data_IF_117004539415
#
_entry.id   IF_117004539415
#
_cell.length_a   1.000
_cell.length_b   1.000
_cell.length_c   1.000
_cell.angle_alpha   90.00
_cell.angle_beta   90.00
_cell.angle_gamma   90.00
#
_symmetry.space_group_name_H-M   'P 1'
#
loop_
_entity.id
_entity.type
_entity.pdbx_description
1 polymer ?
#
# COMPACT_ATOMS: atom_id res chain seq x y z
N UNK A 1 -2.75 14.40 -5.50
CA UNK A 1 -3.86 13.51 -5.04
C UNK A 1 -3.24 12.13 -4.84
N UNK A 2 -4.09 11.64 -3.71
CA UNK A 2 -3.51 10.81 -2.61
C UNK A 2 -4.23 9.53 -3.13
N UNK A 3 -3.37 8.44 -3.96
CA UNK A 3 -4.28 7.43 -4.45
C UNK A 3 -3.08 6.10 -4.04
N UNK A 4 -4.21 4.96 -3.47
CA UNK A 4 -3.85 3.54 -3.49
C UNK A 4 -2.63 3.07 -3.88
N UNK A 5 -1.57 2.64 -3.42
CA UNK A 5 0.03 2.12 -4.36
C UNK A 5 -0.56 0.89 -4.61
N UNK A 6 -1.61 -0.24 -4.56
CA UNK A 6 -1.55 -1.41 -4.55
C UNK A 6 -2.42 -1.48 -6.41
N UNK A 7 -1.70 -2.23 -7.14
CA UNK A 7 -1.96 -2.31 -8.44
C UNK A 7 -3.65 -2.76 -8.85
N UNK A 8 -4.41 -1.61 -10.02
CA UNK A 8 -5.41 -1.68 -9.85
C UNK A 8 -6.32 -1.02 -8.77
N UNK A 9 -5.94 -0.42 -7.88
CA UNK A 9 -6.73 0.55 -6.82
C UNK A 9 -6.84 1.53 -6.50
N UNK A 10 -8.23 1.93 -7.02
CA UNK A 10 -8.67 3.50 -7.51
C UNK A 10 -9.15 4.09 -6.21
N UNK A 11 -8.60 3.75 -4.89
CA UNK A 11 -8.99 4.10 -3.24
C UNK A 11 -8.52 5.31 -3.62
N UNK A 12 -8.94 6.79 -3.64
CA UNK A 12 -8.88 8.10 -2.99
C UNK A 12 -8.96 7.82 -1.57
N UNK A 13 -8.54 9.17 -0.57
CA UNK A 13 -9.02 9.61 0.29
C UNK A 13 -10.24 10.30 0.63
N UNK A 14 -11.27 10.94 -0.99
CA UNK A 14 -11.87 11.81 -0.75
C UNK A 14 -13.55 10.77 -0.21
N UNK A 15 -13.53 11.63 0.83
CA UNK A 15 -14.77 11.39 2.37
C UNK A 15 -14.25 10.07 3.25
N UNK A 16 -13.06 10.46 4.37
CA UNK A 16 -13.10 10.08 5.36
C UNK A 16 -13.40 8.63 5.75
N UNK A 17 -13.73 7.25 4.74
CA UNK A 17 -13.81 6.37 4.67
C UNK A 17 -12.79 5.10 4.84
N UNK A 18 -11.64 5.74 3.76
CA UNK A 18 -10.88 4.38 4.03
C UNK A 18 -9.29 5.20 4.88
N UNK A 19 -8.76 4.08 5.79
CA UNK A 19 -8.15 4.86 6.34
C UNK A 19 -6.59 4.46 5.43
N UNK A 20 -5.55 5.06 5.16
CA UNK A 20 -4.30 5.15 4.13
C UNK A 20 -3.20 4.95 5.23
N UNK A 21 -2.66 3.62 5.23
CA UNK A 21 -1.43 3.34 5.92
C UNK A 21 0.20 3.68 4.91
N UNK A 22 1.06 4.94 5.32
CA UNK A 22 2.16 4.32 4.68
C UNK A 22 3.14 2.83 5.06
N UNK A 23 3.69 2.84 4.06
CA UNK A 23 4.84 1.64 4.14
C UNK A 23 5.69 2.04 5.64
N UNK A 24 5.58 0.47 6.49
CA UNK A 24 6.19 0.82 7.05
C UNK A 24 7.99 0.88 7.45
N UNK A 25 8.47 1.27 8.45
CA UNK A 25 10.13 1.65 8.98
C UNK A 25 10.54 0.67 8.16
N UNK A 26 10.06 -0.42 8.83
CA UNK A 26 10.89 -2.19 9.13
C UNK A 26 11.35 -2.74 7.49
N UNK A 27 12.42 -2.53 7.24
CA UNK A 27 13.06 -3.13 6.19
C UNK A 27 12.11 -4.54 5.09
N UNK A 28 12.42 -5.50 5.94
CA UNK A 28 11.78 -7.03 5.68
C UNK A 28 10.36 -6.61 5.42
N UNK A 29 9.36 -5.99 6.39
CA UNK A 29 7.71 -5.84 6.32
C UNK A 29 7.59 -4.82 4.81
N UNK A 30 8.63 -3.73 4.71
CA UNK A 30 8.36 -3.01 3.66
C UNK A 30 8.69 -3.57 1.89
N UNK A 31 9.77 -4.78 1.67
CA UNK A 31 9.79 -5.61 1.08
C UNK A 31 9.13 -6.68 0.53
N UNK A 32 8.08 -7.07 1.91
CA UNK A 32 6.98 -7.69 1.88
C UNK A 32 5.67 -6.98 1.15
N UNK A 33 5.34 -6.31 1.51
CA UNK A 33 3.99 -4.92 1.22
C UNK A 33 4.78 -4.66 -0.40
N UNK A 34 6.18 -4.50 -0.68
CA UNK A 34 5.95 -4.06 -2.14
C UNK A 34 5.59 -5.21 -3.11
N UNK A 35 6.25 -6.26 -2.21
CA UNK A 35 5.80 -7.46 -3.28
C UNK A 35 4.61 -7.95 -3.29
N UNK A 36 3.44 -7.42 -2.51
CA UNK A 36 2.35 -7.85 -2.79
C UNK A 36 1.81 -6.87 -3.41
N UNK A 37 2.29 -5.57 -3.08
CA UNK A 37 1.21 -4.32 -4.37
C UNK A 37 1.82 -4.28 -5.59
N UNK A 38 2.87 -4.88 -5.95
CA UNK A 38 3.35 -5.16 -7.16
C UNK A 38 4.20 -5.63 -7.43
N UNK A 39 3.88 -7.02 -7.52
CA UNK A 39 4.35 -7.84 -7.99
C UNK A 39 5.38 -8.10 -9.56
N UNK A 40 4.88 -6.80 -10.49
CA UNK A 40 4.95 -6.27 -11.57
C UNK A 40 3.91 -5.11 -12.05
N UNK A 41 4.32 -4.50 -12.45
CA UNK A 41 4.18 -3.20 -13.63
C UNK A 41 4.33 -2.86 -14.56
N UNK A 42 3.64 -3.25 -15.35
CA UNK A 42 3.86 -3.44 -17.09
C UNK A 42 3.70 -1.88 -17.19
N UNK A 43 4.59 -1.17 -17.47
CA UNK A 43 4.41 0.74 -18.17
C UNK A 43 5.17 0.55 -19.12
N UNK A 44 4.24 0.84 -20.47
CA UNK A 44 5.17 0.70 -22.08
C UNK A 44 5.60 -0.67 -22.26
N UNK A 45 4.97 -1.99 -22.18
CA UNK A 45 5.51 -3.20 -22.45
C UNK A 45 7.10 -3.64 -21.40
N UNK A 46 7.33 -2.50 -20.33
CA UNK A 46 8.65 -3.09 -19.58
C UNK A 46 8.08 -3.24 -18.56
N UNK A 47 8.40 -4.23 -17.71
CA UNK A 47 8.56 -4.63 -16.17
C UNK A 47 9.07 -3.43 -15.30
N UNK A 48 8.43 -2.80 -14.53
CA UNK A 48 9.04 -1.74 -14.15
C UNK A 48 8.53 -2.51 -12.05
N UNK A 49 10.08 -2.17 -11.30
CA UNK A 49 10.34 -2.33 -10.32
C UNK A 49 9.25 -1.41 -9.26
N UNK A 50 8.40 -1.52 -8.72
CA UNK A 50 7.88 -0.55 -7.93
C UNK A 50 8.51 -0.27 -6.57
N UNK A 51 9.24 0.92 -6.67
CA UNK A 51 9.73 1.83 -5.81
C UNK A 51 8.66 2.85 -4.76
N UNK A 52 8.17 2.26 -3.38
CA UNK A 52 7.36 3.29 -2.76
C UNK A 52 8.12 4.82 -2.15
N UNK A 53 7.52 5.58 -3.18
CA UNK A 53 7.97 6.88 -2.60
C UNK A 53 7.37 7.33 -1.32
N UNK A 54 7.75 8.73 -0.56
CA UNK A 54 6.79 9.56 0.43
C UNK A 54 5.81 9.50 0.51
N UNK A 55 5.06 9.56 -0.30
CA UNK A 55 3.61 9.95 -1.17
C UNK A 55 2.93 8.05 -0.90
N UNK A 56 3.72 6.95 -1.11
CA UNK A 56 2.95 5.67 -1.42
C UNK A 56 2.62 5.28 -0.30
N UNK A 57 1.04 4.84 -0.34
CA UNK A 57 -0.35 4.17 0.84
C UNK A 57 -1.09 3.61 0.25
N UNK A 58 -1.06 2.76 1.56
CA UNK A 58 -2.21 1.26 1.24
C UNK A 58 -3.45 2.01 1.64
N UNK A 59 -4.29 1.63 1.54
CA UNK A 59 -5.69 1.73 1.81
C UNK A 59 -6.26 0.33 2.47
N UNK A 60 -6.82 0.77 3.68
CA UNK A 60 -7.35 -0.05 4.62
C UNK A 60 -7.56 -1.64 4.31
N UNK A 61 -8.37 -1.51 3.19
CA UNK A 61 -8.80 -2.64 2.20
C UNK A 61 -7.35 -3.92 2.02
N UNK A 62 -6.77 -3.21 2.08
CA UNK A 62 -5.21 -4.12 1.78
C UNK A 62 -4.96 -5.13 3.06
N UNK A 63 -5.44 -4.57 4.05
CA UNK A 63 -5.16 -5.32 5.48
C UNK A 63 -6.08 -6.09 5.64
N UNK A 64 -6.01 -7.38 6.14
CA UNK A 64 -6.85 -8.19 7.25
C UNK A 64 -6.99 -7.38 8.79
N UNK A 65 -8.38 -7.35 9.34
CA UNK A 65 -8.28 -6.83 10.73
C UNK A 65 -7.56 -7.29 11.65
N UNK A 66 -6.69 -8.74 11.33
CA UNK A 66 -6.06 -9.18 12.32
C UNK A 66 -4.54 -8.44 12.08
N UNK A 67 -4.13 -7.36 11.30
CA UNK A 67 -3.02 -6.43 11.18
C UNK A 67 -3.23 -5.44 12.04
N UNK A 68 -4.26 -5.22 12.55
CA UNK A 68 -4.35 -3.82 13.76
C UNK A 68 -4.62 -4.55 15.23
N UNK A 69 -3.32 -4.78 15.45
CA UNK A 69 -3.12 -4.99 16.63
C UNK A 69 -3.85 -4.22 17.32
N UNK A 70 -5.28 -4.22 17.82
CA UNK A 70 -5.71 -3.43 19.51
C UNK A 70 -4.45 -3.38 20.38
N UNK A 71 -3.83 -2.62 20.61
CA UNK A 71 -3.42 -2.82 22.10
C UNK A 71 -4.63 -2.83 22.98
N UNK A 72 -4.57 -4.19 23.67
CA UNK A 72 -5.19 -4.15 25.11
C UNK A 72 -4.83 -3.23 26.09
N UNK A 73 -5.65 -2.26 26.07
CA UNK A 73 -5.66 -1.68 27.97
C UNK A 73 -6.15 -2.40 28.83
#
# INVERSE_FOLDING_TARGET
MVQCSAFGCNASPEKGKNGFFRFPKDESIRRKWILAVNSRRIIDGKVVDFTPSKHAKLCIKHFEDKCFVIPRV
#
